data_IF_615638728842
#
_entry.id   IF_615638728842
#
_cell.length_a   1.000
_cell.length_b   1.000
_cell.length_c   1.000
_cell.angle_alpha   90.00
_cell.angle_beta   90.00
_cell.angle_gamma   90.00
#
_symmetry.space_group_name_H-M   'P 1'
#
loop_
_entity.id
_entity.type
_entity.pdbx_description
1 polymer ?
#
# COMPACT_ATOMS: atom_id res chain seq x y z
N UNK A 1 10.44 -68.93 55.22
CA UNK A 1 9.25 -69.50 56.42
C UNK A 1 9.05 -68.21 56.81
N UNK A 2 7.37 -68.61 57.14
CA UNK A 2 6.41 -67.43 57.17
C UNK A 2 6.58 -67.59 59.20
N UNK A 3 6.19 -66.42 59.27
CA UNK A 3 5.55 -66.23 60.74
C UNK A 3 5.04 -64.77 60.65
N UNK A 4 3.28 -64.86 61.00
CA UNK A 4 2.31 -63.94 61.52
C UNK A 4 2.85 -63.19 62.83
N UNK A 5 1.96 -62.35 63.08
CA UNK A 5 1.17 -62.44 64.86
C UNK A 5 1.35 -60.55 65.10
N UNK A 6 0.92 -59.55 64.98
CA UNK A 6 0.04 -59.03 65.81
C UNK A 6 0.10 -58.26 67.60
N UNK A 7 -0.22 -57.27 67.58
CA UNK A 7 -0.72 -56.49 68.70
C UNK A 7 -0.50 -55.19 69.05
N UNK A 8 -1.28 -53.99 68.26
CA UNK A 8 -2.44 -53.18 69.19
C UNK A 8 -2.17 -52.46 70.46
N UNK A 9 -2.22 -51.60 70.11
CA UNK A 9 -2.56 -50.39 71.08
C UNK A 9 -2.11 -49.26 70.74
N UNK A 10 -2.98 -48.02 70.31
CA UNK A 10 -3.61 -47.13 70.99
C UNK A 10 -2.59 -46.21 71.53
N UNK A 11 -2.16 -44.90 71.63
CA UNK A 11 -3.38 -43.59 71.15
C UNK A 11 -2.48 -42.49 70.88
N UNK A 12 -3.05 -41.30 70.35
CA UNK A 12 -2.65 -39.71 71.17
C UNK A 12 -2.18 -39.11 69.98
N UNK A 13 -1.69 -38.76 68.89
CA UNK A 13 -1.30 -37.57 68.38
C UNK A 13 -2.27 -36.76 67.13
N UNK A 14 -3.18 -36.26 67.89
CA UNK A 14 -3.99 -35.69 67.13
C UNK A 14 -4.41 -34.43 66.58
N UNK A 15 -4.20 -33.10 67.85
CA UNK A 15 -4.85 -32.03 67.46
C UNK A 15 -3.96 -31.10 67.60
N UNK A 16 -2.55 -30.88 67.01
CA UNK A 16 -2.04 -29.77 66.93
C UNK A 16 -1.24 -29.61 65.83
N UNK A 17 -1.87 -29.94 64.28
CA UNK A 17 -0.87 -30.00 63.74
C UNK A 17 -2.03 -29.24 62.65
N UNK A 18 -3.44 -29.21 62.67
CA UNK A 18 -4.08 -28.90 62.15
C UNK A 18 -4.60 -27.65 61.95
N UNK A 19 -4.79 -26.66 62.96
CA UNK A 19 -4.65 -25.63 62.97
C UNK A 19 -3.97 -24.09 61.99
N UNK A 20 -2.98 -24.66 62.24
CA UNK A 20 -1.88 -23.92 61.94
C UNK A 20 -1.97 -23.86 59.93
N UNK A 21 -2.39 -24.79 59.54
CA UNK A 21 -2.48 -25.39 58.04
C UNK A 21 -3.97 -24.28 57.43
N UNK A 22 -5.14 -24.82 58.00
CA UNK A 22 -6.13 -23.98 57.87
C UNK A 22 -6.33 -22.44 57.92
N UNK A 23 -5.71 -21.89 59.04
CA UNK A 23 -5.46 -20.19 59.16
C UNK A 23 -4.33 -19.69 57.24
N UNK A 24 -3.19 -20.79 56.87
CA UNK A 24 -2.79 -20.52 56.23
C UNK A 24 -3.05 -20.46 54.75
N UNK A 25 -3.96 -21.81 55.04
CA UNK A 25 -4.80 -21.62 53.61
C UNK A 25 -5.57 -21.10 53.22
N UNK A 26 -6.69 -20.26 54.37
CA UNK A 26 -7.88 -19.47 54.02
C UNK A 26 -6.98 -17.94 53.93
N UNK A 27 -5.49 -17.60 53.94
CA UNK A 27 -5.09 -16.38 53.90
C UNK A 27 -4.71 -16.60 52.38
N UNK A 28 -3.75 -17.65 52.16
CA UNK A 28 -3.71 -17.69 50.48
C UNK A 28 -4.77 -17.96 49.35
N UNK A 29 -6.08 -18.25 49.93
CA UNK A 29 -6.84 -18.15 48.94
C UNK A 29 -7.84 -16.91 49.20
N UNK A 30 -7.64 -15.93 50.09
CA UNK A 30 -8.03 -14.75 50.43
C UNK A 30 -7.48 -13.91 49.64
N UNK A 31 -5.66 -13.99 49.51
CA UNK A 31 -5.05 -12.95 48.22
C UNK A 31 -5.18 -13.48 47.10
N UNK A 32 -5.35 -14.87 46.84
CA UNK A 32 -5.71 -15.15 45.32
C UNK A 32 -7.02 -14.21 45.06
N UNK A 33 -8.37 -14.23 45.61
CA UNK A 33 -9.11 -13.75 45.47
C UNK A 33 -9.31 -11.71 45.05
N UNK A 34 -8.36 -11.31 46.05
CA UNK A 34 -8.15 -10.12 45.89
C UNK A 34 -7.15 -9.76 45.09
N UNK A 35 -6.36 -11.05 44.00
CA UNK A 35 -5.35 -10.80 42.85
C UNK A 35 -6.67 -11.13 41.68
N UNK A 36 -7.33 -12.14 41.38
CA UNK A 36 -7.84 -12.36 40.56
C UNK A 36 -9.50 -11.11 40.26
N UNK A 37 -9.63 -10.59 41.15
CA UNK A 37 -10.68 -9.19 40.67
C UNK A 37 -10.15 -8.22 40.53
N UNK A 38 -8.96 -7.49 39.97
CA UNK A 38 -8.57 -6.62 38.68
C UNK A 38 -8.09 -7.10 37.76
N UNK A 39 -8.42 -7.86 36.85
CA UNK A 39 -8.59 -8.43 35.64
C UNK A 39 -10.28 -8.38 34.89
N UNK A 40 -10.94 -7.34 35.27
CA UNK A 40 -11.88 -7.12 34.01
C UNK A 40 -11.56 -7.46 33.30
N UNK A 41 -11.51 -8.19 32.25
CA UNK A 41 -11.30 -7.73 30.87
C UNK A 41 -12.74 -6.86 30.91
N UNK A 42 -12.32 -5.41 29.96
CA UNK A 42 -13.30 -4.81 30.08
C UNK A 42 -13.35 -5.09 28.17
N UNK A 43 -14.20 -6.34 28.34
CA UNK A 43 -15.13 -6.23 27.20
C UNK A 43 -16.08 -5.36 27.02
N UNK A 44 -15.81 -4.43 26.48
CA UNK A 44 -16.67 -3.17 25.61
C UNK A 44 -17.90 -4.38 25.02
N UNK A 45 -18.70 -4.21 25.11
CA UNK A 45 -20.00 -4.59 24.43
C UNK A 45 -19.51 -4.37 22.99
N UNK A 46 -19.22 -5.33 22.28
CA UNK A 46 -18.97 -5.17 20.86
C UNK A 46 -20.37 -5.11 20.01
N UNK A 47 -20.63 -3.77 19.32
CA UNK A 47 -21.70 -3.08 18.73
C UNK A 47 -22.37 -4.55 18.38
N UNK A 48 -23.63 -4.71 18.76
CA UNK A 48 -24.73 -5.54 18.10
C UNK A 48 -24.37 -5.25 16.58
N UNK A 49 -23.87 -6.45 15.87
CA UNK A 49 -24.30 -6.80 14.83
C UNK A 49 -25.56 -7.02 14.49
N UNK A 50 -26.32 -6.15 14.21
CA UNK A 50 -28.09 -5.69 14.02
C UNK A 50 -27.78 -6.14 12.80
N UNK A 51 -28.13 -7.71 12.27
CA UNK A 51 -28.32 -7.93 11.16
C UNK A 51 -29.59 -7.32 10.52
N UNK A 52 -29.10 -5.85 10.10
CA UNK A 52 -30.14 -5.33 9.10
C UNK A 52 -30.17 -5.69 8.18
N UNK A 53 -30.99 -6.56 7.94
CA UNK A 53 -31.55 -7.22 5.95
C UNK A 53 -32.15 -5.57 5.56
N UNK A 54 -31.31 -4.95 5.15
CA UNK A 54 -31.45 -3.91 3.87
C UNK A 54 -31.70 -4.46 2.64
N UNK A 55 -33.22 -3.85 2.59
CA UNK A 55 -33.72 -4.26 1.17
C UNK A 55 -32.58 -4.02 0.05
N UNK A 56 -32.34 -5.26 -0.38
CA UNK A 56 -31.50 -5.56 -1.60
C UNK A 56 -32.50 -4.86 -2.89
N UNK A 57 -32.82 -3.85 -3.31
CA UNK A 57 -33.94 -3.13 -4.38
C UNK A 57 -33.46 -2.02 -4.48
N UNK A 58 -32.54 -1.35 -4.05
CA UNK A 58 -32.18 0.47 -4.30
C UNK A 58 -30.37 0.53 -4.00
N UNK A 59 -29.91 -0.76 -4.56
CA UNK A 59 -28.22 -0.32 -5.47
C UNK A 59 -28.28 -0.76 -6.95
N UNK A 60 -29.53 0.06 -7.34
CA UNK A 60 -29.04 0.14 -9.28
C UNK A 60 -29.02 2.01 -9.22
N UNK A 61 -27.81 1.91 -10.01
CA UNK A 61 -27.26 3.49 -10.18
C UNK A 61 -26.97 4.61 -9.36
N UNK A 62 -25.99 4.12 -8.43
CA UNK A 62 -25.09 5.40 -7.80
C UNK A 62 -23.72 5.11 -8.65
N UNK A 63 -23.47 5.76 -9.25
CA UNK A 63 -22.27 6.13 -10.05
C UNK A 63 -21.40 5.72 -9.22
N UNK A 64 -20.05 4.89 -9.10
CA UNK A 64 -19.31 5.18 -7.71
C UNK A 64 -18.36 6.60 -8.07
N UNK A 65 -18.52 7.78 -7.96
CA UNK A 65 -17.76 8.63 -7.96
C UNK A 65 -16.25 8.41 -7.06
N UNK A 66 -15.44 8.60 -8.14
CA UNK A 66 -14.59 8.08 -7.57
C UNK A 66 -13.92 9.58 -7.40
N UNK A 67 -13.49 9.90 -5.85
CA UNK A 67 -12.91 11.19 -5.50
C UNK A 67 -11.78 11.06 -4.19
N UNK A 68 -11.01 12.18 -4.65
CA UNK A 68 -10.09 12.36 -3.76
C UNK A 68 -9.68 13.98 -3.17
N UNK A 69 -9.90 13.87 -1.94
CA UNK A 69 -10.15 15.51 -1.79
C UNK A 69 -9.23 15.90 -0.34
N UNK A 70 -8.43 17.33 -0.22
CA UNK A 70 -8.24 17.70 0.99
C UNK A 70 -9.10 18.77 1.73
N UNK A 71 -9.16 18.09 2.74
CA UNK A 71 -9.89 19.22 3.64
C UNK A 71 -10.05 18.55 4.92
N UNK A 72 -10.05 19.88 5.77
CA UNK A 72 -9.93 19.93 7.24
C UNK A 72 -8.22 18.92 7.46
N UNK A 73 -7.82 19.73 6.92
CA UNK A 73 -6.36 19.02 7.18
C UNK A 73 -5.78 17.88 7.01
N UNK A 74 -7.01 17.05 6.39
CA UNK A 74 -6.57 15.32 6.21
C UNK A 74 -7.08 14.95 4.89
N UNK A 75 -6.52 14.44 3.95
CA UNK A 75 -7.17 13.27 2.80
C UNK A 75 -8.59 12.64 3.30
N UNK A 76 -8.89 12.93 2.09
CA UNK A 76 -10.30 12.15 2.19
C UNK A 76 -10.41 11.36 0.74
N UNK A 77 -10.79 10.00 0.99
CA UNK A 77 -10.77 9.07 -0.21
C UNK A 77 -12.34 9.05 -0.34
N UNK A 78 -13.09 9.18 -1.38
CA UNK A 78 -14.39 8.37 -1.53
C UNK A 78 -15.65 8.80 -0.36
N UNK A 79 -15.65 10.06 0.22
CA UNK A 79 -16.44 10.24 1.07
C UNK A 79 -15.48 9.77 2.78
N UNK A 80 -14.39 9.01 2.94
CA UNK A 80 -13.96 8.38 4.40
C UNK A 80 -12.65 9.24 4.31
N UNK A 81 -12.21 9.44 5.27
CA UNK A 81 -10.80 9.76 5.94
C UNK A 81 -10.13 8.81 5.73
N UNK A 82 -8.87 8.89 4.87
CA UNK A 82 -7.84 8.46 4.29
C UNK A 82 -6.54 8.98 4.74
N UNK A 83 -5.62 8.08 5.07
CA UNK A 83 -4.17 7.97 5.72
C UNK A 83 -3.41 7.47 4.31
N UNK A 84 -2.40 8.13 3.61
CA UNK A 84 -1.77 7.84 2.40
C UNK A 84 -0.25 6.66 3.21
N UNK A 85 -0.19 5.82 3.35
CA UNK A 85 0.75 5.22 4.19
C UNK A 85 1.70 4.71 3.06
N UNK A 86 2.43 5.47 2.55
CA UNK A 86 3.14 4.89 1.31
C UNK A 86 4.79 4.42 0.86
N UNK A 87 4.94 3.29 -0.12
CA UNK A 87 6.08 2.84 0.12
C UNK A 87 6.72 3.46 -1.62
N UNK A 88 8.02 3.41 -1.65
CA UNK A 88 8.28 3.43 -2.75
C UNK A 88 8.79 2.51 -3.61
N UNK A 89 8.49 1.99 -5.11
CA UNK A 89 8.77 0.97 -5.89
C UNK A 89 8.87 0.93 -7.33
N UNK A 90 10.47 1.35 -7.96
CA UNK A 90 10.65 1.26 -9.07
C UNK A 90 10.68 0.07 -10.25
N UNK A 91 9.70 0.17 -10.67
CA UNK A 91 9.07 -1.42 -11.62
C UNK A 91 10.76 -1.38 -12.64
N UNK A 92 11.26 -0.48 -13.02
CA UNK A 92 12.01 -0.18 -13.72
C UNK A 92 13.35 -0.74 -13.43
N UNK A 93 13.39 -1.04 -12.15
CA UNK A 93 14.32 -2.09 -10.82
C UNK A 93 14.48 -3.19 -11.33
N UNK A 94 13.09 -4.09 -10.83
CA UNK A 94 12.83 -5.38 -10.60
C UNK A 94 11.92 -5.77 -12.27
N UNK A 95 12.48 -7.16 -12.33
CA UNK A 95 12.08 -7.47 -13.63
C UNK A 95 10.45 -8.06 -13.29
N UNK A 96 10.00 -7.73 -14.44
CA UNK A 96 8.38 -7.74 -14.75
C UNK A 96 7.49 -8.74 -13.98
N UNK A 97 8.41 -10.13 -13.72
CA UNK A 97 7.53 -11.57 -12.81
C UNK A 97 8.35 -11.54 -11.54
N UNK A 98 8.32 -10.16 -11.28
CA UNK A 98 9.26 -10.29 -9.72
C UNK A 98 7.82 -8.91 -9.22
N UNK A 99 7.13 -8.25 -9.39
CA UNK A 99 6.26 -7.64 -9.16
C UNK A 99 5.66 -7.68 -8.40
N UNK A 100 4.74 -8.39 -8.71
CA UNK A 100 3.62 -8.91 -7.96
C UNK A 100 4.21 -9.52 -6.43
N UNK A 101 4.83 -9.79 -6.40
CA UNK A 101 6.00 -10.52 -5.14
C UNK A 101 6.53 -9.23 -4.23
N UNK A 102 6.59 -8.26 -5.34
CA UNK A 102 7.23 -7.28 -4.50
C UNK A 102 5.88 -6.07 -4.33
N UNK A 103 4.88 -6.07 -4.65
CA UNK A 103 4.00 -4.85 -4.26
C UNK A 103 2.90 -5.99 -3.00
N UNK A 104 2.77 -7.35 -3.16
CA UNK A 104 1.94 -8.41 -2.15
C UNK A 104 2.73 -8.21 -1.24
N UNK A 105 4.42 -8.04 -0.97
CA UNK A 105 5.09 -7.89 0.38
C UNK A 105 4.93 -6.60 0.89
N UNK A 106 4.55 -5.19 0.31
CA UNK A 106 4.53 -3.81 0.52
C UNK A 106 2.97 -3.91 1.50
N UNK A 107 2.27 -4.56 0.62
CA UNK A 107 0.93 -4.37 1.65
C UNK A 107 0.34 -5.49 2.54
N UNK A 108 1.74 -6.44 2.86
CA UNK A 108 1.86 -7.04 3.79
C UNK A 108 2.57 -6.41 4.93
N UNK A 109 3.05 -4.92 4.49
CA UNK A 109 3.71 -4.15 5.44
C UNK A 109 3.30 -3.32 5.82
N UNK A 110 1.42 -2.99 5.42
CA UNK A 110 0.28 -2.01 5.75
C UNK A 110 0.49 -0.59 4.94
N UNK A 111 1.25 -1.21 3.79
CA UNK A 111 0.97 0.16 2.57
C UNK A 111 -0.51 -0.20 2.15
N UNK A 112 -0.65 0.97 1.36
CA UNK A 112 -1.72 1.06 0.58
C UNK A 112 -1.20 1.97 -0.34
N UNK A 113 -0.47 2.95 -0.42
CA UNK A 113 -0.27 3.41 -1.54
C UNK A 113 1.35 3.06 -2.10
N UNK A 114 1.66 3.27 -3.23
CA UNK A 114 3.11 3.00 -4.09
C UNK A 114 3.07 4.34 -4.92
N UNK A 115 4.46 4.75 -4.76
CA UNK A 115 5.39 5.34 -4.99
C UNK A 115 5.96 5.14 -6.20
N UNK A 116 6.23 5.14 -7.87
CA UNK A 116 7.24 4.95 -8.98
C UNK A 116 7.86 6.13 -9.55
N UNK A 117 8.85 6.35 -9.96
CA UNK A 117 9.12 7.17 -10.89
C UNK A 117 8.75 6.59 -12.18
N UNK A 118 8.77 7.78 -13.63
CA UNK A 118 9.16 6.79 -14.96
C UNK A 118 9.83 7.41 -15.56
N UNK A 119 10.86 6.91 -15.94
CA UNK A 119 12.41 7.33 -16.06
C UNK A 119 12.04 7.52 -18.11
N UNK A 120 12.49 9.02 -18.02
CA UNK A 120 12.27 9.26 -19.97
C UNK A 120 12.78 8.49 -20.54
N UNK A 121 14.25 8.18 -20.22
CA UNK A 121 15.63 7.55 -20.82
C UNK A 121 15.14 6.01 -21.12
N UNK A 122 14.49 5.23 -20.09
CA UNK A 122 13.80 4.19 -20.50
C UNK A 122 12.78 3.83 -21.72
N UNK A 123 11.85 5.17 -21.92
CA UNK A 123 10.72 4.77 -22.31
C UNK A 123 10.41 5.81 -24.25
N UNK A 124 11.90 6.47 -23.85
CA UNK A 124 12.37 7.48 -24.84
C UNK A 124 13.68 6.43 -25.30
N UNK A 125 14.50 5.48 -26.28
CA UNK A 125 15.48 5.34 -25.52
C UNK A 125 16.29 5.96 -26.98
N UNK A 126 15.53 6.53 -28.11
CA UNK A 126 15.74 7.19 -29.15
C UNK A 126 14.72 7.91 -29.15
N UNK A 127 15.07 9.48 -29.92
CA UNK A 127 14.37 10.91 -30.19
C UNK A 127 12.85 10.22 -30.99
N UNK A 128 11.60 10.58 -30.76
CA UNK A 128 10.43 10.09 -30.86
C UNK A 128 10.04 8.38 -31.27
N UNK A 129 10.95 7.65 -30.69
CA UNK A 129 10.47 6.37 -30.47
C UNK A 129 10.53 5.73 -29.18
N UNK A 130 8.79 5.73 -28.69
CA UNK A 130 8.65 5.46 -27.41
C UNK A 130 8.59 4.08 -27.45
N UNK A 131 8.55 3.20 -25.86
CA UNK A 131 8.64 1.93 -25.87
C UNK A 131 7.88 2.08 -24.62
N UNK A 132 7.10 0.68 -24.31
CA UNK A 132 6.37 0.68 -23.42
C UNK A 132 5.95 -0.86 -22.77
N UNK A 133 6.85 -1.97 -23.36
CA UNK A 133 7.47 -3.08 -23.24
C UNK A 133 8.42 -3.77 -22.76
N UNK A 134 8.19 -5.40 -22.02
CA UNK A 134 9.16 -5.65 -21.57
C UNK A 134 9.55 -5.15 -19.75
N UNK A 135 10.58 -4.52 -19.39
CA UNK A 135 10.84 -3.47 -18.06
C UNK A 135 10.06 -2.46 -18.05
N UNK A 136 10.10 -1.92 -19.52
CA UNK A 136 9.07 -0.78 -19.47
C UNK A 136 7.61 -0.62 -19.89
N UNK A 137 7.18 -1.88 -19.64
CA UNK A 137 5.98 -2.33 -19.06
C UNK A 137 4.80 -1.30 -17.63
N UNK A 138 4.91 -0.34 -18.06
CA UNK A 138 4.42 0.59 -16.84
C UNK A 138 2.98 -0.01 -17.26
N UNK A 139 2.08 0.18 -18.12
CA UNK A 139 0.57 -0.25 -18.32
C UNK A 139 0.36 -1.89 -16.71
N UNK A 140 1.01 -2.87 -17.30
CA UNK A 140 0.99 -4.01 -16.44
C UNK A 140 1.55 -3.99 -15.30
N UNK A 141 2.44 -3.02 -14.82
CA UNK A 141 2.57 -2.79 -13.41
C UNK A 141 1.64 -1.82 -12.70
N UNK A 142 0.64 -0.80 -13.49
CA UNK A 142 -0.42 -0.06 -12.98
C UNK A 142 -1.20 -1.19 -12.82
N UNK A 143 -1.65 -1.63 -13.69
CA UNK A 143 -2.84 -2.74 -13.54
C UNK A 143 -2.55 -3.54 -12.30
N UNK A 144 -1.32 -4.48 -12.22
CA UNK A 144 -1.43 -5.03 -11.09
C UNK A 144 -1.44 -4.13 -9.74
N UNK A 145 -1.06 -2.86 -9.68
CA UNK A 145 -1.23 -2.31 -8.45
C UNK A 145 -2.87 -2.22 -7.82
N UNK A 146 -3.64 -1.89 -9.44
CA UNK A 146 -4.90 -1.34 -9.24
C UNK A 146 -5.15 -2.76 -8.43
N UNK A 147 -5.19 -3.94 -9.75
CA UNK A 147 -5.70 -5.87 -8.92
C UNK A 147 -5.21 -5.85 -7.60
N UNK A 148 -4.80 -4.98 -6.73
CA UNK A 148 -3.95 -5.34 -5.52
C UNK A 148 -4.71 -4.43 -4.60
N UNK A 149 -5.04 -3.42 -5.44
CA UNK A 149 -6.00 -2.37 -4.16
C UNK A 149 -5.23 -1.49 -3.55
N UNK A 150 -4.00 -1.04 -4.57
CA UNK A 150 -2.83 -0.01 -4.04
C UNK A 150 -3.11 1.05 -5.25
N UNK A 151 -2.78 2.05 -4.26
CA UNK A 151 -3.24 3.33 -4.83
C UNK A 151 -1.47 3.45 -5.91
N UNK A 152 -1.76 4.90 -6.34
CA UNK A 152 -0.23 4.71 -7.17
C UNK A 152 0.00 6.23 -7.00
N UNK A 153 1.46 7.19 -6.43
CA UNK A 153 1.52 8.10 -6.97
C UNK A 153 2.45 7.94 -7.75
N UNK A 154 2.00 8.24 -9.28
CA UNK A 154 3.25 8.16 -10.39
C UNK A 154 3.69 9.30 -10.14
N UNK A 155 4.80 9.54 -10.24
CA UNK A 155 6.04 10.72 -10.07
C UNK A 155 6.46 10.59 -11.99
N UNK A 156 6.10 11.34 -12.61
CA UNK A 156 5.95 11.30 -14.01
C UNK A 156 7.32 13.03 -14.24
N UNK A 157 8.86 12.34 -13.97
CA UNK A 157 9.65 13.20 -14.73
C UNK A 157 9.10 13.58 -16.25
N UNK A 158 10.28 14.47 -16.78
CA UNK A 158 11.00 14.53 -17.29
C UNK A 158 12.24 14.23 -16.79
N UNK A 159 12.70 14.51 -15.39
CA UNK A 159 13.82 14.37 -14.71
C UNK A 159 13.15 13.62 -13.24
N UNK A 160 13.96 12.56 -13.21
CA UNK A 160 13.75 11.68 -11.53
C UNK A 160 14.31 11.75 -10.82
N UNK A 161 15.81 12.33 -11.08
CA UNK A 161 17.05 11.75 -10.52
C UNK A 161 16.94 10.34 -10.18
N UNK A 162 16.55 9.95 -9.35
CA UNK A 162 16.81 8.43 -8.61
C UNK A 162 17.66 7.55 -9.10
N UNK A 163 18.62 8.51 -8.67
CA UNK A 163 20.18 7.54 -9.18
C UNK A 163 20.33 6.40 -10.07
N UNK A 164 19.66 7.69 -10.72
CA UNK A 164 19.31 6.72 -12.51
C UNK A 164 20.27 7.55 -13.54
N UNK A 165 20.60 6.85 -14.45
CA UNK A 165 21.39 7.44 -15.72
C UNK A 165 20.89 8.56 -16.49
N UNK A 166 21.92 9.66 -15.96
CA UNK A 166 21.08 10.78 -16.82
C UNK A 166 20.05 11.62 -15.58
N UNK A 167 19.96 10.96 -14.77
CA UNK A 167 18.67 11.41 -14.26
C UNK A 167 17.38 11.21 -14.40
N UNK A 168 17.41 10.39 -15.72
CA UNK A 168 16.12 9.48 -16.30
C UNK A 168 15.98 10.63 -17.61
N UNK A 169 17.13 11.54 -18.16
CA UNK A 169 16.86 12.17 -19.28
C UNK A 169 17.49 11.47 -20.09
N UNK A 170 16.57 11.01 -21.45
CA UNK A 170 17.74 10.29 -22.51
C UNK A 170 18.61 10.59 -22.99
N UNK A 171 19.98 10.27 -23.33
CA UNK A 171 21.27 10.65 -23.99
C UNK A 171 21.19 11.34 -24.87
N UNK A 172 20.10 11.15 -26.19
CA UNK A 172 20.23 12.68 -26.93
C UNK A 172 19.46 13.21 -27.01
N UNK A 173 20.02 13.88 -26.09
CA UNK A 173 18.81 15.03 -25.31
C UNK A 173 20.83 16.12 -25.20
N UNK A 174 21.95 15.43 -25.35
CA UNK A 174 23.24 16.00 -25.28
C UNK A 174 23.68 15.99 -26.74
N UNK A 175 23.07 15.68 -27.77
CA UNK A 175 23.17 16.17 -28.89
C UNK A 175 22.90 16.85 -29.66
N UNK A 176 21.94 17.61 -29.34
CA UNK A 176 21.43 18.52 -30.06
C UNK A 176 21.85 19.81 -30.09
N UNK A 177 22.08 20.53 -30.87
CA UNK A 177 22.70 21.85 -31.43
C UNK A 177 22.30 22.67 -31.60
N UNK A 178 21.78 23.95 -31.16
CA UNK A 178 22.91 24.74 -30.03
C UNK A 178 22.42 23.91 -28.45
N UNK A 179 23.11 23.58 -27.37
CA UNK A 179 22.91 22.59 -26.68
C UNK A 179 21.51 22.98 -25.65
N UNK A 180 20.89 22.61 -25.17
CA UNK A 180 19.57 22.62 -24.66
C UNK A 180 20.04 22.83 -23.39
N UNK A 181 19.63 23.69 -22.43
CA UNK A 181 19.49 24.11 -20.85
C UNK A 181 18.45 23.37 -20.65
N UNK A 182 19.28 22.06 -19.77
CA UNK A 182 18.27 21.12 -18.81
C UNK A 182 17.57 21.38 -18.06
N UNK A 183 16.29 21.35 -16.95
CA UNK A 183 16.13 21.47 -16.01
C UNK A 183 15.58 23.08 -15.64
N UNK A 184 15.69 24.54 -17.16
CA UNK A 184 15.81 25.21 -17.12
C UNK A 184 13.79 25.79 -17.95
N UNK A 185 13.69 27.00 -17.70
CA UNK A 185 12.69 27.61 -18.72
C UNK A 185 13.05 27.95 -20.01
N UNK A 186 13.99 27.31 -20.50
CA UNK A 186 14.73 27.52 -22.17
C UNK A 186 12.92 26.97 -22.91
N UNK A 187 12.91 27.43 -23.92
CA UNK A 187 11.88 27.37 -24.78
C UNK A 187 12.19 25.93 -25.17
N UNK A 188 13.62 25.66 -26.00
CA UNK A 188 13.86 24.21 -26.28
C UNK A 188 13.77 23.14 -25.50
N UNK A 189 14.05 23.30 -24.17
CA UNK A 189 14.04 22.36 -23.43
C UNK A 189 12.41 21.69 -23.21
N UNK A 190 11.82 22.79 -22.95
CA UNK A 190 10.27 22.49 -22.71
C UNK A 190 9.22 22.16 -23.67
N UNK A 191 10.01 22.77 -24.90
CA UNK A 191 9.15 22.26 -26.68
C UNK A 191 9.72 20.24 -26.52
N UNK A 192 10.70 20.38 -25.91
CA UNK A 192 10.88 18.42 -26.24
C UNK A 192 10.30 17.84 -24.92
N UNK A 193 9.97 18.19 -23.45
CA UNK A 193 9.45 17.56 -22.49
C UNK A 193 8.13 17.41 -22.60
N UNK A 194 7.47 18.52 -23.26
CA UNK A 194 5.87 18.44 -23.69
C UNK A 194 5.67 17.37 -24.55
N UNK A 195 6.35 16.58 -25.81
CA UNK A 195 6.07 16.10 -26.79
C UNK A 195 5.99 14.97 -26.13
N UNK A 196 6.20 13.69 -25.40
CA UNK A 196 6.43 12.09 -25.49
C UNK A 196 5.95 11.76 -23.94
N UNK A 197 7.06 11.98 -23.15
CA UNK A 197 7.07 11.08 -21.57
C UNK A 197 5.18 11.91 -21.33
N UNK A 198 5.24 13.07 -21.10
CA UNK A 198 4.28 13.87 -20.40
C UNK A 198 3.19 13.36 -21.01
N UNK A 199 3.24 13.99 -22.53
CA UNK A 199 1.69 13.84 -23.07
C UNK A 199 0.88 11.90 -23.27
N UNK A 200 2.06 11.20 -23.37
CA UNK A 200 1.56 9.93 -23.22
C UNK A 200 0.98 9.46 -21.81
N UNK A 201 1.46 10.27 -20.73
CA UNK A 201 1.16 9.91 -19.16
C UNK A 201 -0.26 10.68 -18.59
N UNK A 202 0.04 11.94 -19.21
CA UNK A 202 -1.02 13.18 -18.72
C UNK A 202 -2.32 13.40 -19.71
N UNK A 203 -2.00 13.57 -21.28
CA UNK A 203 -2.82 13.11 -22.25
C UNK A 203 -4.10 12.25 -21.98
N UNK A 204 -3.04 11.06 -21.11
CA UNK A 204 -3.87 10.12 -20.78
C UNK A 204 -4.69 9.73 -19.46
N UNK A 205 -4.21 10.84 -18.74
CA UNK A 205 -4.85 11.11 -16.81
C UNK A 205 -5.83 12.28 -16.82
N UNK A 206 -5.86 12.96 -17.90
CA UNK A 206 -6.23 14.28 -17.85
C UNK A 206 -7.26 14.68 -19.39
N UNK A 207 -7.32 14.05 -20.20
CA UNK A 207 -8.13 14.67 -21.40
C UNK A 207 -7.79 15.81 -21.99
N UNK A 208 -6.95 16.91 -21.49
CA UNK A 208 -6.67 18.19 -22.26
C UNK A 208 -5.80 18.05 -23.34
N UNK A 209 -6.23 18.71 -24.05
CA UNK A 209 -5.14 19.15 -25.68
C UNK A 209 -4.17 20.11 -25.34
N UNK A 210 -2.80 19.03 -25.11
CA UNK A 210 -1.62 19.75 -24.90
C UNK A 210 -0.46 19.88 -26.49
N UNK A 211 0.00 21.30 -26.99
CA UNK A 211 0.04 21.58 -28.39
C UNK A 211 0.81 20.27 -29.14
N UNK A 212 -0.23 20.24 -30.08
CA UNK A 212 -0.07 18.73 -31.07
C UNK A 212 0.63 19.42 -32.28
N UNK A 213 2.15 18.62 -32.59
CA UNK A 213 2.47 18.59 -33.84
C UNK A 213 2.02 17.26 -34.50
N UNK A 214 1.74 17.11 -35.63
CA UNK A 214 1.23 16.33 -36.02
C UNK A 214 1.76 14.70 -36.64
N UNK A 215 2.63 14.26 -35.78
CA UNK A 215 3.00 12.94 -35.64
C UNK A 215 3.04 12.00 -35.00
N UNK A 216 1.89 11.71 -34.35
CA UNK A 216 1.75 11.39 -33.39
C UNK A 216 -0.12 9.96 -32.89
N UNK A 217 -0.40 10.97 -34.56
CA UNK A 217 -1.80 10.47 -34.59
C UNK A 217 -2.40 9.01 -34.16
N UNK A 218 -1.75 8.19 -34.24
CA UNK A 218 -2.47 6.58 -34.45
C UNK A 218 -1.99 5.95 -33.35
N UNK A 219 -1.35 6.48 -32.25
CA UNK A 219 -0.78 5.88 -31.27
C UNK A 219 -2.28 6.02 -29.77
N UNK A 220 -2.91 7.25 -29.97
CA UNK A 220 -3.55 7.57 -29.09
C UNK A 220 -4.86 6.73 -28.98
N UNK A 221 -5.35 5.91 -29.66
CA UNK A 221 -7.00 5.24 -29.84
C UNK A 221 -6.82 3.90 -29.04
N UNK A 222 -5.47 3.10 -28.69
CA UNK A 222 -5.47 2.03 -28.78
C UNK A 222 -5.20 1.82 -27.07
N UNK A 223 -4.52 2.42 -26.49
CA UNK A 223 -4.04 2.75 -25.20
C UNK A 223 -5.07 2.85 -24.22
N UNK A 224 -5.68 4.70 -24.38
CA UNK A 224 -6.58 5.04 -23.86
C UNK A 224 -7.45 4.33 -22.89
N UNK A 225 -8.23 3.23 -24.06
CA UNK A 225 -9.33 2.49 -22.73
C UNK A 225 -8.87 1.61 -22.17
N UNK A 226 -7.47 1.44 -21.95
CA UNK A 226 -6.89 0.11 -20.44
C UNK A 226 -6.64 1.15 -19.40
N UNK A 227 -6.60 2.21 -18.88
CA UNK A 227 -6.55 2.97 -17.64
C UNK A 227 -7.52 3.98 -17.56
N UNK A 228 -8.25 3.70 -17.39
CA UNK A 228 -9.04 4.54 -16.07
C UNK A 228 -8.37 4.05 -14.98
N UNK A 229 -7.28 4.97 -14.58
CA UNK A 229 -6.83 5.15 -13.56
C UNK A 229 -7.23 6.36 -12.68
N UNK A 230 -8.33 6.32 -11.89
CA UNK A 230 -8.26 7.56 -10.96
C UNK A 230 -9.65 7.79 -10.85
#
# INVERSE_FOLDING_TARGET
>A
MTTTVKKSGISSLGAMAKKRRLETTIFMLLLALLAFGSFAPAFAPLPSFSSSHSDLSTLNSVGNERKFEIADDMFWKDGKPFQIIGGDVHYFRVLPEYWEDRLLRAKALGLNTIQTYVPWNLHEPREGQLVFEGIADIFSFLNLCQKLDLLVMLRVGPYICAEWDFGGFPAWLLAIEPAVRLRSSDPAFIDLVCIPIVLVTYGFLCGHKCCTRPRTSHIHKSVADQIKLT
#
